data_IF_417796929599
#
_entry.id   IF_417796929599
#
_cell.length_a   1.000
_cell.length_b   1.000
_cell.length_c   1.000
_cell.angle_alpha   90.00
_cell.angle_beta   90.00
_cell.angle_gamma   90.00
#
_symmetry.space_group_name_H-M   'P 1'
#
loop_
_entity.id
_entity.type
_entity.pdbx_description
1 polymer ?
#
# COMPACT_ATOMS: atom_id res chain seq x y z
N UNK A 1 72.49 -79.09 -38.36
CA UNK A 1 70.71 -79.97 -37.65
C UNK A 1 70.26 -78.84 -36.43
N UNK A 2 69.02 -78.23 -36.87
CA UNK A 2 68.66 -77.63 -35.61
C UNK A 2 69.69 -76.04 -35.15
N UNK A 3 68.57 -74.87 -34.69
CA UNK A 3 66.84 -74.73 -34.73
C UNK A 3 67.14 -72.94 -34.81
N UNK A 4 66.75 -72.44 -35.69
CA UNK A 4 66.71 -70.77 -35.48
C UNK A 4 65.00 -70.07 -35.56
N UNK A 5 64.83 -69.94 -34.19
CA UNK A 5 63.69 -69.37 -33.74
C UNK A 5 63.10 -67.49 -33.94
N UNK A 6 62.32 -67.77 -34.90
CA UNK A 6 62.02 -66.24 -35.45
C UNK A 6 60.58 -66.24 -33.78
N UNK A 7 60.64 -65.19 -33.47
CA UNK A 7 59.50 -64.34 -32.08
C UNK A 7 59.43 -62.77 -33.31
N UNK A 8 58.34 -63.06 -32.93
CA UNK A 8 56.96 -61.77 -34.05
C UNK A 8 57.02 -60.76 -32.80
N UNK A 9 57.04 -60.18 -32.82
CA UNK A 9 57.02 -58.80 -31.57
C UNK A 9 55.96 -58.18 -32.36
N UNK A 10 54.63 -58.53 -31.83
CA UNK A 10 53.37 -57.54 -32.13
C UNK A 10 53.21 -56.23 -30.64
N UNK A 11 53.44 -55.16 -31.50
CA UNK A 11 53.54 -53.55 -30.46
C UNK A 11 51.54 -53.26 -30.89
N UNK A 12 51.44 -53.57 -29.31
CA UNK A 12 49.80 -52.89 -29.26
C UNK A 12 49.76 -51.36 -28.86
N UNK A 13 49.20 -50.38 -29.85
CA UNK A 13 48.58 -49.35 -29.34
C UNK A 13 47.64 -49.03 -28.26
N UNK A 14 48.07 -48.46 -26.68
CA UNK A 14 46.95 -48.46 -26.15
C UNK A 14 46.45 -47.03 -26.37
N UNK A 15 45.43 -46.67 -26.90
CA UNK A 15 44.40 -45.44 -27.29
C UNK A 15 44.13 -44.77 -25.80
N UNK A 16 44.59 -43.73 -25.15
CA UNK A 16 44.27 -42.88 -24.15
C UNK A 16 43.14 -42.72 -24.05
N UNK A 17 41.80 -43.30 -23.08
CA UNK A 17 40.56 -42.72 -23.25
C UNK A 17 40.32 -41.39 -22.47
N UNK A 18 39.98 -40.33 -22.96
CA UNK A 18 39.32 -38.94 -22.16
C UNK A 18 38.40 -39.28 -21.25
N UNK A 19 38.46 -39.41 -20.16
CA UNK A 19 37.40 -39.74 -19.46
C UNK A 19 36.93 -38.06 -19.14
N UNK A 20 35.73 -38.09 -19.49
CA UNK A 20 34.82 -36.48 -19.52
C UNK A 20 34.72 -36.77 -17.89
N UNK A 21 35.40 -35.67 -16.90
CA UNK A 21 35.18 -35.48 -15.74
C UNK A 21 33.91 -34.56 -15.57
N UNK A 22 32.92 -35.29 -14.79
CA UNK A 22 31.46 -35.15 -14.64
C UNK A 22 31.66 -33.50 -13.16
N UNK A 23 31.81 -32.30 -13.65
CA UNK A 23 31.93 -31.30 -12.93
C UNK A 23 30.49 -31.59 -11.84
N UNK A 24 30.93 -31.53 -10.43
CA UNK A 24 29.04 -31.44 -9.69
C UNK A 24 28.61 -30.32 -9.99
N UNK A 25 27.26 -30.39 -10.52
CA UNK A 25 26.36 -29.53 -10.89
C UNK A 25 25.63 -28.84 -9.42
N UNK A 26 25.75 -29.53 -8.25
CA UNK A 26 25.31 -28.88 -7.08
C UNK A 26 25.98 -27.44 -6.59
N UNK A 27 27.75 -27.38 -6.37
CA UNK A 27 27.94 -25.73 -5.87
C UNK A 27 27.58 -24.73 -7.17
N UNK A 28 27.17 -24.89 -8.58
CA UNK A 28 26.62 -24.19 -9.18
C UNK A 28 25.54 -23.29 -8.97
N UNK A 29 23.99 -24.56 -8.58
CA UNK A 29 22.76 -24.28 -7.72
C UNK A 29 23.06 -23.56 -6.57
N UNK A 30 23.69 -23.96 -5.89
CA UNK A 30 23.92 -23.14 -4.79
C UNK A 30 24.24 -21.81 -4.71
N UNK A 31 25.07 -21.24 -5.45
CA UNK A 31 25.57 -20.20 -5.77
C UNK A 31 24.74 -19.50 -6.61
N UNK A 32 23.89 -19.88 -7.69
CA UNK A 32 22.94 -19.28 -8.18
C UNK A 32 21.42 -19.34 -7.32
N UNK A 33 21.41 -19.74 -6.40
CA UNK A 33 20.15 -19.48 -5.38
C UNK A 33 20.46 -18.55 -4.26
N UNK A 34 21.88 -18.33 -3.94
CA UNK A 34 22.65 -17.51 -2.98
C UNK A 34 22.51 -15.82 -4.04
N UNK A 35 22.42 -15.68 -5.34
CA UNK A 35 22.38 -14.65 -5.98
C UNK A 35 21.25 -13.90 -5.88
N UNK A 36 20.13 -14.99 -6.29
CA UNK A 36 18.52 -14.91 -6.19
C UNK A 36 17.98 -14.35 -5.42
N UNK A 37 18.86 -14.73 -3.99
CA UNK A 37 18.23 -14.14 -2.66
C UNK A 37 18.50 -13.18 -2.58
N UNK A 38 19.97 -13.09 -2.49
CA UNK A 38 20.89 -11.24 -2.13
C UNK A 38 19.96 -10.49 -3.12
N UNK A 39 19.39 -10.90 -4.85
CA UNK A 39 19.27 -9.97 -5.41
C UNK A 39 17.87 -9.38 -5.12
N UNK A 40 16.94 -10.21 -4.21
CA UNK A 40 15.20 -10.02 -3.99
C UNK A 40 15.71 -9.47 -2.19
N UNK A 41 16.80 -9.33 -1.50
CA UNK A 41 16.95 -8.58 -0.60
C UNK A 41 17.27 -7.24 -1.01
N UNK A 42 18.57 -6.85 -1.43
CA UNK A 42 18.54 -5.93 -2.47
C UNK A 42 17.13 -4.81 -2.84
N UNK A 43 16.48 -5.73 -4.18
CA UNK A 43 15.34 -4.96 -4.50
C UNK A 43 14.27 -4.69 -3.07
N UNK A 44 14.19 -5.42 -2.11
CA UNK A 44 13.54 -4.75 -1.05
C UNK A 44 13.82 -3.77 -0.28
N UNK A 45 15.26 -3.37 -0.06
CA UNK A 45 16.21 -2.61 0.56
C UNK A 45 16.34 -1.14 0.03
N UNK A 46 16.18 -0.96 -1.35
CA UNK A 46 15.94 0.17 -2.34
C UNK A 46 14.88 0.69 -2.39
N UNK A 47 13.65 0.31 -1.64
CA UNK A 47 12.01 0.98 -1.82
C UNK A 47 12.29 2.18 -0.66
N UNK A 48 13.24 2.28 0.13
CA UNK A 48 13.56 3.26 1.29
C UNK A 48 13.18 4.81 1.51
N UNK A 49 13.01 5.45 0.15
CA UNK A 49 13.40 6.78 -0.41
C UNK A 49 11.36 7.31 -0.14
N UNK A 50 11.13 7.92 1.05
CA UNK A 50 9.91 8.80 0.57
C UNK A 50 10.19 10.51 -0.91
N UNK A 51 9.27 9.99 -1.30
CA UNK A 51 8.75 10.70 -2.22
C UNK A 51 7.90 11.85 -1.83
N UNK A 52 8.41 13.30 -2.03
CA UNK A 52 7.77 14.43 -1.69
C UNK A 52 6.70 14.48 -2.94
N UNK A 53 5.26 15.21 -2.69
CA UNK A 53 4.44 15.03 -3.92
C UNK A 53 3.30 15.95 -3.35
N UNK A 54 3.11 16.90 -4.02
CA UNK A 54 1.70 17.56 -3.99
C UNK A 54 0.20 16.43 -3.68
N UNK A 55 -0.57 16.69 -3.77
CA UNK A 55 -1.85 15.91 -3.96
C UNK A 55 -2.24 15.81 -5.21
N UNK A 56 -2.46 16.56 -5.91
CA UNK A 56 -2.06 16.72 -7.72
C UNK A 56 -1.42 15.72 -8.13
N UNK A 57 -0.39 15.95 -8.23
CA UNK A 57 0.82 15.22 -8.71
C UNK A 57 0.61 13.26 -8.43
N UNK A 58 0.26 13.22 -7.45
CA UNK A 58 -0.04 11.54 -6.85
C UNK A 58 -1.17 11.48 -7.30
N UNK A 59 -2.39 11.76 -7.79
CA UNK A 59 -3.44 11.83 -8.47
C UNK A 59 -3.45 11.76 -9.57
N UNK A 60 -2.28 12.34 -10.38
CA UNK A 60 -2.29 12.24 -11.93
C UNK A 60 -1.48 10.95 -12.33
N UNK A 61 -0.04 10.61 -11.39
CA UNK A 61 0.32 9.26 -11.30
C UNK A 61 0.49 7.99 -10.83
N UNK A 62 -1.12 7.92 -10.15
CA UNK A 62 -1.58 7.58 -8.79
C UNK A 62 -0.60 6.27 -9.29
N UNK A 63 -0.65 5.18 -10.53
CA UNK A 63 -0.09 3.90 -10.22
C UNK A 63 1.16 3.79 -10.02
N UNK A 64 2.68 4.62 -10.43
CA UNK A 64 3.67 4.88 -9.94
C UNK A 64 4.21 4.45 -8.77
N UNK A 65 3.20 5.40 -8.01
CA UNK A 65 2.88 5.60 -6.53
C UNK A 65 2.74 4.23 -5.45
N UNK A 66 1.90 3.39 -6.42
CA UNK A 66 1.13 2.45 -5.80
C UNK A 66 2.32 1.33 -4.76
N UNK A 67 2.24 0.93 -3.66
CA UNK A 67 2.98 0.52 -2.65
C UNK A 67 4.62 1.35 -2.34
N UNK A 68 4.22 2.35 -3.28
CA UNK A 68 5.62 3.71 -2.42
C UNK A 68 4.99 4.25 -1.27
N UNK A 69 6.55 4.74 -0.59
CA UNK A 69 6.41 5.87 0.46
C UNK A 69 5.79 7.26 0.15
N UNK A 70 4.98 7.69 0.34
CA UNK A 70 4.62 9.17 0.02
C UNK A 70 4.49 10.02 1.02
N UNK A 71 5.32 11.26 0.90
CA UNK A 71 5.03 12.12 2.11
C UNK A 71 4.04 13.40 0.49
N UNK A 72 2.81 13.66 0.82
CA UNK A 72 1.87 14.47 0.40
C UNK A 72 1.75 15.63 1.38
N UNK A 73 1.59 17.24 0.77
CA UNK A 73 0.75 17.83 0.72
C UNK A 73 -0.31 18.43 0.83
N UNK A 74 -1.43 18.49 1.45
CA UNK A 74 -2.89 18.77 0.96
C UNK A 74 -3.51 19.67 2.18
N UNK A 75 -4.50 20.22 1.93
CA UNK A 75 -5.73 20.74 2.63
C UNK A 75 -6.60 20.27 3.55
N UNK A 76 -6.55 20.06 4.89
CA UNK A 76 -7.98 19.22 5.51
C UNK A 76 -9.35 19.75 4.77
N UNK A 77 -9.92 18.94 3.98
CA UNK A 77 -10.96 19.01 3.30
C UNK A 77 -12.29 18.55 4.57
N UNK A 78 -11.95 17.72 5.00
CA UNK A 78 -12.62 16.80 6.32
C UNK A 78 -11.67 15.63 7.19
N UNK A 79 -12.73 14.93 8.27
CA UNK A 79 -12.24 13.70 8.08
C UNK A 79 -13.64 12.69 8.68
N UNK A 80 -13.73 11.58 8.75
CA UNK A 80 -14.26 10.93 9.61
C UNK A 80 -13.35 9.74 10.28
N UNK A 81 -14.51 9.23 11.52
CA UNK A 81 -13.91 8.50 12.34
C UNK A 81 -15.07 7.40 12.44
N UNK A 82 -15.07 6.22 12.45
CA UNK A 82 -15.81 5.14 12.92
C UNK A 82 -15.51 4.93 14.84
N UNK A 83 -16.96 4.48 15.01
CA UNK A 83 -17.35 4.64 16.38
C UNK A 83 -16.70 3.54 17.07
N UNK A 84 -15.88 3.88 18.34
CA UNK A 84 -15.06 3.29 19.48
C UNK A 84 -13.77 2.67 18.73
N UNK A 85 -13.47 3.24 17.54
CA UNK A 85 -11.94 3.19 16.69
C UNK A 85 -11.25 4.13 16.73
N UNK A 86 -9.79 3.87 16.79
CA UNK A 86 -8.80 4.79 16.60
C UNK A 86 -8.22 5.21 15.09
N UNK A 87 -9.17 4.78 14.02
CA UNK A 87 -9.03 4.92 13.04
C UNK A 87 -10.01 6.01 12.65
N UNK A 88 -8.90 6.88 11.85
CA UNK A 88 -9.13 8.32 11.53
C UNK A 88 -9.19 8.92 9.99
N UNK A 89 -9.95 8.35 8.91
CA UNK A 89 -9.52 9.07 7.68
C UNK A 89 -9.89 10.17 7.32
N UNK A 90 -9.06 11.18 6.72
CA UNK A 90 -8.26 12.08 6.43
C UNK A 90 -8.70 12.61 4.86
N UNK A 91 -9.97 13.58 4.53
CA UNK A 91 -9.70 13.91 3.05
C UNK A 91 -8.66 15.11 3.29
N UNK A 92 -7.91 15.29 2.39
CA UNK A 92 -7.07 15.96 2.03
C UNK A 92 -7.06 16.04 0.47
N UNK A 93 -7.31 17.67 0.38
CA UNK A 93 -7.36 18.47 -1.31
C UNK A 93 -6.01 19.20 -1.54
N UNK A 94 -5.96 18.70 -2.89
CA UNK A 94 -5.37 19.33 -3.70
C UNK A 94 -5.50 21.38 -4.26
N UNK A 95 -4.53 21.98 -4.81
CA UNK A 95 -4.96 23.24 -5.01
C UNK A 95 -6.39 23.28 -6.23
N UNK A 96 -6.06 22.36 -7.05
CA UNK A 96 -6.84 21.95 -8.11
C UNK A 96 -8.45 20.93 -7.95
N UNK A 97 -8.15 20.97 -6.52
CA UNK A 97 -9.55 20.07 -6.51
C UNK A 97 -9.58 18.93 -6.40
N UNK A 98 -8.69 17.98 -6.50
CA UNK A 98 -8.43 16.63 -6.36
C UNK A 98 -8.32 16.09 -4.93
N UNK A 99 -8.30 14.97 -4.48
CA UNK A 99 -8.62 14.63 -3.63
C UNK A 99 -7.85 13.47 -3.15
N UNK A 100 -7.50 12.76 -2.11
CA UNK A 100 -7.14 11.81 -1.76
C UNK A 100 -7.43 11.83 0.25
N UNK A 101 -7.62 10.25 0.62
CA UNK A 101 -7.53 9.70 1.63
C UNK A 101 -6.45 9.51 2.38
N UNK A 102 -6.12 9.94 3.81
CA UNK A 102 -5.29 9.75 4.55
C UNK A 102 -5.76 9.06 5.75
N UNK A 103 -5.05 7.63 5.67
CA UNK A 103 -6.42 6.89 7.04
C UNK A 103 -4.78 6.97 8.09
N UNK A 104 -5.46 7.35 10.20
CA UNK A 104 -4.50 7.50 10.52
C UNK A 104 -4.67 7.05 11.72
N UNK A 105 -4.20 6.53 12.90
CA UNK A 105 -4.42 5.50 13.87
C UNK A 105 -4.01 5.99 14.86
N UNK A 106 -3.61 6.95 15.10
CA UNK A 106 -2.75 7.83 16.46
C UNK A 106 -3.70 9.11 16.63
N UNK A 107 -3.72 9.76 17.96
CA UNK A 107 -4.23 11.26 18.17
C UNK A 107 -3.87 12.22 17.30
N UNK A 108 -4.87 12.98 17.02
CA UNK A 108 -5.27 13.70 15.80
C UNK A 108 -3.64 15.09 16.36
N UNK A 109 -3.32 15.62 15.75
CA UNK A 109 -2.09 16.38 16.21
C UNK A 109 -3.08 17.71 16.58
N UNK A 110 -2.80 18.71 17.89
CA UNK A 110 -3.70 19.73 18.32
C UNK A 110 -4.00 20.90 17.60
N UNK A 111 -2.47 21.28 16.30
CA UNK A 111 -3.33 22.15 15.43
C UNK A 111 -4.13 21.39 14.20
N UNK A 112 -4.66 20.31 14.28
CA UNK A 112 -5.24 19.54 13.38
C UNK A 112 -6.92 20.27 13.37
N UNK A 113 -7.13 21.11 11.79
CA UNK A 113 -8.20 21.81 11.64
C UNK A 113 -8.60 21.64 10.37
N UNK A 114 -10.33 21.72 10.23
CA UNK A 114 -10.39 21.68 8.91
C UNK A 114 -9.59 23.09 7.85
N UNK A 115 -9.29 23.21 6.89
CA UNK A 115 -8.76 24.33 6.25
C UNK A 115 -7.69 24.50 6.49
N UNK A 116 -6.69 23.68 7.07
CA UNK A 116 -5.57 23.75 7.35
C UNK A 116 -4.60 22.73 6.36
N UNK A 117 -3.37 23.51 6.08
CA UNK A 117 -2.01 22.75 5.28
C UNK A 117 -1.86 21.56 6.38
N UNK A 118 -2.17 20.63 5.64
CA UNK A 118 -1.22 19.12 6.42
C UNK A 118 -0.37 18.35 5.32
N UNK A 119 0.81 17.79 6.15
CA UNK A 119 1.49 16.93 5.04
C UNK A 119 1.58 15.66 6.10
N UNK A 120 1.09 14.84 5.22
CA UNK A 120 0.64 13.27 5.42
C UNK A 120 1.91 11.93 4.77
N UNK A 121 1.99 11.67 5.64
CA UNK A 121 3.21 11.15 5.07
C UNK A 121 2.94 8.95 5.43
N UNK A 122 3.01 8.78 4.21
CA UNK A 122 2.59 7.06 4.32
C UNK A 122 2.85 6.19 2.91
N UNK A 123 2.21 4.67 3.11
CA UNK A 123 2.05 4.03 2.19
C UNK A 123 0.69 4.21 1.37
N UNK A 124 1.04 4.80 -0.44
CA UNK A 124 -0.31 5.02 -1.08
C UNK A 124 -0.44 3.26 -1.14
N UNK A 125 -1.52 3.40 -1.71
CA UNK A 125 -2.10 1.62 -1.84
C UNK A 125 -3.57 1.65 -1.98
N UNK A 126 -4.05 1.03 -2.71
CA UNK A 126 -5.36 0.65 -4.01
C UNK A 126 -6.35 0.11 -2.43
N UNK A 127 -8.02 0.43 -2.05
CA UNK A 127 -8.38 -0.21 -1.40
C UNK A 127 -10.05 -0.19 -1.59
N UNK A 128 -11.14 -0.41 -1.05
CA UNK A 128 -12.04 -0.76 -1.35
C UNK A 128 -12.75 -0.01 0.17
N UNK A 129 -13.64 0.87 -0.07
CA UNK A 129 -14.44 2.06 0.88
C UNK A 129 -15.75 1.33 0.55
N UNK A 130 -16.37 1.34 1.99
CA UNK A 130 -17.82 1.04 2.22
C UNK A 130 -18.44 1.94 2.87
N UNK A 131 -19.08 2.60 2.38
CA UNK A 131 -20.12 3.26 3.46
C UNK A 131 -21.34 2.93 3.65
N UNK A 132 -21.27 2.60 4.93
CA UNK A 132 -21.97 1.52 5.57
C UNK A 132 -23.38 2.30 6.06
N UNK A 133 -24.10 3.78 5.35
CA UNK A 133 -25.08 4.25 5.24
C UNK A 133 -25.51 4.04 3.92
N UNK A 134 -25.04 3.82 3.04
CA UNK A 134 -25.53 3.03 1.61
C UNK A 134 -25.26 1.54 1.17
N UNK A 135 -25.23 0.74 2.07
CA UNK A 135 -25.06 -0.66 2.25
C UNK A 135 -26.29 -1.14 2.66
N UNK A 136 -26.98 -1.43 2.34
CA UNK A 136 -28.69 -2.36 2.43
C UNK A 136 -28.50 -3.40 3.36
N UNK A 137 -27.37 -4.33 2.65
CA UNK A 137 -27.48 -5.57 2.70
C UNK A 137 -25.84 -5.80 3.25
N UNK A 138 -25.68 -5.66 4.11
CA UNK A 138 -23.90 -6.13 5.14
C UNK A 138 -23.75 -7.57 4.41
N UNK A 139 -24.54 -8.48 4.49
CA UNK A 139 -23.69 -10.05 4.43
C UNK A 139 -23.64 -10.65 3.28
N UNK A 140 -24.49 -9.77 1.77
CA UNK A 140 -24.05 -9.77 0.98
C UNK A 140 -23.04 -8.95 0.28
N UNK A 141 -22.72 -7.89 1.07
CA UNK A 141 -21.68 -7.13 0.74
C UNK A 141 -20.59 -7.64 1.05
N UNK A 142 -20.92 -8.51 1.94
CA UNK A 142 -19.21 -9.18 2.81
C UNK A 142 -18.47 -10.05 1.79
N UNK A 143 -19.39 -10.96 1.50
CA UNK A 143 -19.66 -11.99 0.49
C UNK A 143 -19.17 -11.75 -0.41
N UNK A 144 -19.81 -11.20 -1.14
CA UNK A 144 -18.97 -10.31 -1.96
C UNK A 144 -17.22 -9.59 -2.08
N UNK A 145 -17.08 -9.11 -1.15
CA UNK A 145 -15.49 -8.44 -0.61
C UNK A 145 -14.67 -9.97 -0.79
N UNK A 146 -15.14 -11.02 0.38
CA UNK A 146 -14.39 -11.95 -0.24
C UNK A 146 -13.91 -12.84 -1.34
N UNK A 147 -15.23 -12.70 -1.80
CA UNK A 147 -14.90 -13.30 -3.54
C UNK A 147 -13.86 -12.24 -4.14
N UNK A 148 -13.98 -11.07 -4.24
CA UNK A 148 -13.39 -9.81 -4.56
C UNK A 148 -11.24 -10.35 -3.86
N UNK A 149 -11.32 -10.59 -3.10
CA UNK A 149 -10.36 -10.72 -1.95
C UNK A 149 -9.74 -12.14 -2.53
N UNK A 150 -10.67 -13.19 -2.91
CA UNK A 150 -10.01 -14.55 -3.08
C UNK A 150 -9.90 -14.85 -1.57
N UNK A 151 -11.15 -15.07 -0.54
CA UNK A 151 -11.08 -15.12 0.66
C UNK A 151 -12.14 -16.16 0.62
N UNK A 152 -12.18 -17.46 1.21
CA UNK A 152 -13.64 -18.25 1.47
C UNK A 152 -14.73 -18.06 2.20
N UNK A 153 -16.10 -17.86 1.80
CA UNK A 153 -16.87 -17.07 2.37
C UNK A 153 -17.19 -17.33 3.95
N UNK A 154 -16.95 -18.43 4.66
CA UNK A 154 -16.92 -18.50 5.90
C UNK A 154 -16.20 -17.60 6.66
N UNK A 155 -15.21 -16.87 6.17
CA UNK A 155 -14.14 -16.05 6.76
C UNK A 155 -14.72 -14.62 6.31
N UNK A 156 -15.14 -14.80 5.78
CA UNK A 156 -15.97 -13.27 5.18
C UNK A 156 -16.91 -12.71 6.03
N UNK A 157 -17.45 -13.91 6.96
CA UNK A 157 -18.98 -13.11 7.71
C UNK A 157 -18.47 -12.54 9.37
N UNK A 158 -17.43 -12.72 9.63
CA UNK A 158 -16.34 -12.20 10.72
C UNK A 158 -16.50 -10.82 9.93
N UNK A 159 -16.38 -10.24 9.03
CA UNK A 159 -16.23 -8.75 8.34
C UNK A 159 -17.08 -8.19 8.41
N UNK A 160 -18.83 -9.01 8.38
CA UNK A 160 -20.22 -8.66 8.43
C UNK A 160 -20.74 -8.38 9.40
N UNK A 161 -19.86 -9.15 11.10
CA UNK A 161 -20.82 -9.29 11.99
C UNK A 161 -19.88 -7.98 13.15
N UNK A 162 -18.93 -7.42 12.77
CA UNK A 162 -18.62 -6.36 13.26
C UNK A 162 -18.67 -4.91 12.66
N UNK A 163 -19.63 -4.07 12.59
CA UNK A 163 -19.68 -2.82 12.01
C UNK A 163 -18.49 -1.88 11.75
N UNK A 164 -17.59 -1.77 12.67
CA UNK A 164 -16.42 -1.57 12.79
C UNK A 164 -15.44 -2.33 12.00
N UNK A 165 -15.73 -3.10 11.18
CA UNK A 165 -14.59 -3.71 9.97
C UNK A 165 -14.90 -3.75 8.87
N UNK A 166 -16.50 -3.13 8.54
CA UNK A 166 -16.70 -2.68 7.22
C UNK A 166 -16.53 -1.42 6.65
N UNK A 167 -15.81 -0.66 7.90
CA UNK A 167 -15.58 1.02 7.39
C UNK A 167 -14.10 0.90 7.29
N UNK A 168 -13.46 0.20 8.02
CA UNK A 168 -11.52 -0.09 7.79
C UNK A 168 -11.61 -1.40 7.15
N UNK A 169 -10.53 -1.44 6.46
CA UNK A 169 -9.25 -1.00 6.03
C UNK A 169 -9.23 -1.52 4.31
N UNK A 170 -8.61 -0.17 3.96
CA UNK A 170 -7.77 -0.02 3.02
C UNK A 170 -6.88 -1.25 2.83
N UNK A 171 -6.69 -1.75 1.44
CA UNK A 171 -5.94 -2.78 0.79
C UNK A 171 -6.15 -4.31 1.77
N UNK A 172 -7.20 -4.60 2.50
CA UNK A 172 -7.23 -5.61 3.65
C UNK A 172 -8.32 -6.01 4.41
N UNK A 173 -9.11 -7.37 3.78
CA UNK A 173 -9.68 -7.87 4.77
C UNK A 173 -8.76 -8.03 5.77
N UNK A 174 -8.87 -7.80 7.10
CA UNK A 174 -8.40 -8.51 8.47
C UNK A 174 -9.14 -9.49 8.60
N UNK A 175 -8.52 -10.40 8.05
CA UNK A 175 -8.61 -11.85 8.47
C UNK A 175 -8.64 -11.91 10.10
N UNK A 176 -9.55 -12.99 10.57
CA UNK A 176 -9.22 -13.30 12.33
C UNK A 176 -8.01 -13.27 12.93
N UNK A 177 -6.74 -13.14 11.80
CA UNK A 177 -5.10 -13.35 12.57
C UNK A 177 -4.27 -11.93 11.97
N UNK A 178 -4.85 -10.53 11.56
CA UNK A 178 -4.15 -9.78 11.42
C UNK A 178 -3.58 -9.27 9.88
N UNK A 179 -4.19 -10.13 8.82
CA UNK A 179 -3.24 -10.15 7.79
C UNK A 179 -4.00 -9.09 6.72
N UNK A 180 -2.91 -8.23 6.65
CA UNK A 180 -3.05 -7.35 5.03
C UNK A 180 -3.33 -7.86 3.69
N UNK A 181 -4.32 -8.24 2.97
CA UNK A 181 -4.41 -8.51 1.77
C UNK A 181 -4.96 -7.70 0.31
N UNK A 182 -3.77 -6.99 -0.18
CA UNK A 182 -4.25 -6.23 -1.52
C UNK A 182 -5.05 -6.31 -2.24
N UNK A 183 -5.89 -5.37 -2.65
CA UNK A 183 -7.21 -5.89 -4.01
C UNK A 183 -6.42 -5.40 -5.01
N UNK A 184 -6.05 -5.96 -5.85
CA UNK A 184 -5.76 -5.96 -7.32
C UNK A 184 -6.94 -4.71 -7.83
N UNK A 185 -6.94 -3.86 -8.69
CA UNK A 185 -7.79 -2.76 -9.16
C UNK A 185 -8.67 -3.87 -10.19
N UNK A 186 -7.79 -4.48 -10.92
CA UNK A 186 -8.56 -5.76 -12.36
C UNK A 186 -9.10 -6.70 -11.32
N UNK A 187 -9.12 -6.96 -10.25
CA UNK A 187 -10.04 -7.92 -9.32
C UNK A 187 -11.25 -7.16 -9.14
N UNK A 188 -11.21 -6.00 -8.85
CA UNK A 188 -12.87 -5.27 -8.26
C UNK A 188 -12.91 -4.42 -10.07
N UNK A 189 -12.43 -4.19 -10.98
CA UNK A 189 -13.13 -4.41 -12.38
C UNK A 189 -13.72 -5.09 -12.79
N UNK A 190 -13.29 -6.29 -12.83
CA UNK A 190 -13.77 -7.73 -13.04
C UNK A 190 -15.14 -7.87 -12.23
N UNK A 191 -15.41 -7.43 -10.62
CA UNK A 191 -16.13 -7.76 -10.39
C UNK A 191 -17.28 -6.95 -10.50
N UNK A 192 -17.03 -5.57 -9.95
CA UNK A 192 -18.12 -4.52 -10.76
C UNK A 192 -18.26 -4.90 -11.98
N UNK A 193 -18.18 -5.53 -13.01
CA UNK A 193 -18.51 -6.21 -14.52
C UNK A 193 -19.51 -7.39 -14.11
N UNK A 194 -19.28 -8.01 -13.21
CA UNK A 194 -19.90 -9.04 -13.00
C UNK A 194 -21.44 -8.94 -12.93
N UNK A 195 -22.13 -9.83 -13.92
CA UNK A 195 -23.74 -9.81 -13.50
C UNK A 195 -24.18 -9.77 -11.82
N UNK A 196 -23.51 -10.58 -11.03
CA UNK A 196 -23.80 -10.19 -9.82
C UNK A 196 -23.32 -9.08 -8.96
N UNK A 197 -22.56 -8.43 -9.14
CA UNK A 197 -22.19 -7.23 -9.06
C UNK A 197 -23.93 -5.87 -9.45
N UNK A 198 -23.60 -5.99 -10.68
CA UNK A 198 -25.65 -5.32 -11.73
C UNK A 198 -26.60 -6.04 -10.83
N UNK A 199 -26.81 -6.96 -10.51
CA UNK A 199 -27.99 -7.62 -9.77
C UNK A 199 -27.91 -7.44 -8.22
N UNK A 200 -27.03 -6.57 -8.02
CA UNK A 200 -26.74 -5.99 -6.49
C UNK A 200 -26.94 -4.92 -5.95
N UNK A 201 -26.52 -3.99 -7.34
CA UNK A 201 -25.73 -3.07 -7.49
C UNK A 201 -26.80 -1.79 -6.47
N UNK A 202 -28.31 -1.53 -6.68
CA UNK A 202 -28.62 -0.97 -6.01
C UNK A 202 -28.68 -1.28 -4.08
N UNK A 203 -28.13 -2.30 -3.68
CA UNK A 203 -28.01 -2.73 -2.24
C UNK A 203 -26.53 -2.37 -2.18
N UNK A 204 -25.59 -2.09 -2.92
CA UNK A 204 -24.72 -2.45 -2.48
C UNK A 204 -23.84 -0.96 -2.95
N UNK A 205 -24.77 0.32 -3.21
CA UNK A 205 -24.07 1.53 -3.69
C UNK A 205 -23.74 2.00 -2.97
N UNK A 206 -23.22 1.61 -1.77
CA UNK A 206 -21.87 1.94 -0.84
C UNK A 206 -20.20 1.93 -0.55
N UNK A 207 -20.13 0.57 -1.76
CA UNK A 207 -19.13 0.09 -2.38
C UNK A 207 -18.37 0.37 -3.61
N UNK A 208 -17.01 1.03 -2.96
CA UNK A 208 -16.10 1.86 -3.90
C UNK A 208 -14.85 1.57 -3.78
N UNK A 209 -14.00 1.41 -5.11
CA UNK A 209 -12.79 1.37 -5.04
C UNK A 209 -12.27 2.88 -4.81
N UNK A 210 -10.98 3.11 -3.88
CA UNK A 210 -10.13 4.03 -3.86
C UNK A 210 -8.93 4.08 -3.42
N UNK A 211 -8.42 5.04 -3.30
CA UNK A 211 -6.87 5.21 -3.36
C UNK A 211 -6.86 5.62 -1.93
N UNK A 212 -5.88 5.70 -0.88
CA UNK A 212 -5.80 6.16 0.35
C UNK A 212 -4.16 6.28 0.42
N UNK A 213 -3.97 6.80 1.57
CA UNK A 213 -2.27 6.74 2.08
C UNK A 213 -2.52 6.07 3.74
N UNK A 214 -1.77 4.74 3.56
CA UNK A 214 -1.92 4.35 4.84
C UNK A 214 -0.90 4.80 5.58
N UNK A 215 -1.34 5.93 6.70
CA UNK A 215 -0.74 6.66 7.01
C UNK A 215 0.34 6.81 8.50
N UNK A 216 1.49 6.79 8.69
CA UNK A 216 2.54 6.49 9.85
C UNK A 216 2.51 8.16 10.10
N UNK A 217 2.60 9.19 9.69
CA UNK A 217 3.00 10.55 10.09
C UNK A 217 2.11 11.84 9.54
N UNK A 218 1.53 12.36 10.32
CA UNK A 218 0.70 13.30 10.20
C UNK A 218 0.89 14.32 10.86
N UNK A 219 1.56 15.64 9.94
CA UNK A 219 1.93 17.21 10.51
C UNK A 219 0.85 18.31 10.12
N UNK A 220 0.67 18.88 10.72
CA UNK A 220 -0.44 19.94 10.59
C UNK A 220 0.30 21.54 10.48
N UNK A 221 0.14 22.08 9.63
CA UNK A 221 1.37 23.30 9.46
C UNK A 221 0.05 24.32 10.73
N UNK A 222 1.44 24.91 11.56
CA UNK A 222 1.08 25.52 12.41
C UNK A 222 0.75 27.00 12.05
N UNK A 223 -0.14 28.04 12.61
CA UNK A 223 -0.23 29.37 11.69
C UNK A 223 0.85 30.39 11.87
N UNK A 224 1.37 30.52 13.25
CA UNK A 224 1.96 31.45 13.75
C UNK A 224 3.82 31.06 12.94
N UNK A 225 3.70 30.41 12.42
CA UNK A 225 5.31 29.90 11.77
C UNK A 225 5.16 30.88 10.33
N UNK A 226 3.73 30.57 9.69
CA UNK A 226 3.35 31.16 8.09
C UNK A 226 2.85 32.34 8.43
N UNK A 227 2.46 32.89 9.33
CA UNK A 227 1.95 34.54 9.77
C UNK A 227 2.61 35.26 8.62
N UNK A 228 4.36 35.31 8.44
CA UNK A 228 4.93 36.07 8.20
C UNK A 228 5.54 36.27 6.75
N UNK A 229 4.52 35.30 5.93
CA UNK A 229 4.49 35.13 4.41
C UNK A 229 2.81 35.70 3.72
N UNK A 230 2.30 36.40 4.30
CA UNK A 230 1.49 37.10 3.93
C UNK A 230 -0.04 36.41 4.28
N UNK A 231 -0.40 36.38 5.33
CA UNK A 231 -2.14 36.27 5.85
C UNK A 231 -2.76 37.93 5.58
N UNK A 232 -3.67 37.79 5.58
CA UNK A 232 -4.65 39.10 5.68
C UNK A 232 -4.76 39.46 6.94
N UNK A 233 -4.84 40.93 6.96
CA UNK A 233 -4.84 41.60 8.43
C UNK A 233 -5.85 41.25 9.36
N UNK A 234 -6.70 40.69 8.63
CA UNK A 234 -8.36 40.38 9.70
C UNK A 234 -8.27 38.78 9.92
N UNK A 235 -7.40 38.28 9.45
CA UNK A 235 -7.18 36.82 10.17
C UNK A 235 -5.84 36.58 10.96
N UNK A 236 -4.92 37.55 11.15
CA UNK A 236 -4.40 37.76 12.67
C UNK A 236 -5.23 38.24 13.63
N UNK A 237 -6.02 39.28 13.18
CA UNK A 237 -6.79 39.73 14.69
C UNK A 237 -7.60 38.62 15.44
N UNK A 238 -8.14 37.50 14.46
CA UNK A 238 -8.63 36.42 15.28
C UNK A 238 -7.48 35.38 15.39
N UNK A 239 -6.93 35.18 14.79
CA UNK A 239 -5.83 34.86 15.55
C UNK A 239 -5.09 35.05 17.03
N UNK A 240 -4.55 36.34 16.72
CA UNK A 240 -4.52 37.30 18.16
C UNK A 240 -4.75 36.80 19.56
N UNK A 241 -6.33 37.25 19.22
CA UNK A 241 -7.84 36.45 20.01
C UNK A 241 -7.67 35.34 20.42
N UNK A 242 -8.01 34.07 19.91
CA UNK A 242 -7.55 32.68 20.19
C UNK A 242 -6.25 32.62 20.82
N UNK A 243 -5.12 32.96 20.65
CA UNK A 243 -3.89 32.38 20.93
C UNK A 243 -3.30 33.95 21.75
N UNK A 244 -3.24 34.26 22.43
CA UNK A 244 -2.74 35.31 23.09
C UNK A 244 -1.24 35.09 23.57
N UNK A 245 -1.13 34.00 24.33
CA UNK A 245 0.58 33.28 24.66
C UNK A 245 1.53 33.44 23.39
N UNK A 246 0.97 33.76 22.29
CA UNK A 246 1.83 33.13 20.84
C UNK A 246 2.26 34.32 20.28
N UNK A 247 1.48 35.38 20.79
CA UNK A 247 1.84 36.77 19.73
C UNK A 247 3.47 37.04 20.99
N UNK A 248 4.46 37.82 19.86
CA UNK A 248 5.64 38.20 20.60
C UNK A 248 4.99 39.09 21.11
N UNK A 249 5.96 39.52 22.28
CA UNK A 249 5.46 40.70 23.00
C UNK A 249 6.42 41.66 22.58
N UNK A 250 5.84 42.61 21.83
CA UNK A 250 6.84 43.85 20.85
C UNK A 250 7.70 44.77 22.03
#
# INVERSE_FOLDING_TARGET
MANESKNTTTSSSTGASATKRKVPIFPIIIAALIVVIASLIVGFSLRGSTKNLEVSDLTKDAESYLGERVKIQGTIAGHWTEKNSRDIFIQLSGDTGEEVVFHYTKPLPDPYQKNRIAIAEGVFIDGIRIDPKKVQDREQAGVLLAKIVGIPEGDAIDLVSNPTAITAYGTSVTLSNERKVPIPKDAYEKFEASEEFKAADSRLAGISYTRFIEGRRLTVKCPSKYVREGVSPNQYEEYKNKYPEHVPQS
#
